data_IF_079107641635
#
_entry.id   IF_079107641635
#
_cell.length_a   1.000
_cell.length_b   1.000
_cell.length_c   1.000
_cell.angle_alpha   90.00
_cell.angle_beta   90.00
_cell.angle_gamma   90.00
#
_symmetry.space_group_name_H-M   'P 1'
#
loop_
_entity.id
_entity.type
_entity.pdbx_description
1 polymer ?
#
# COMPACT_ATOMS: atom_id res chain seq x y z
N UNK A 1 25.28 45.11 -56.36
CA UNK A 1 23.96 44.96 -55.50
C UNK A 1 22.29 44.63 -55.76
N UNK A 2 21.77 43.66 -54.76
CA UNK A 2 21.01 42.70 -54.65
C UNK A 2 21.62 41.62 -54.32
N UNK A 3 22.19 41.01 -53.18
CA UNK A 3 21.96 40.00 -52.56
C UNK A 3 20.48 39.80 -51.61
N UNK A 4 19.69 38.74 -51.84
CA UNK A 4 18.55 38.48 -51.07
C UNK A 4 19.01 37.17 -50.04
N UNK A 5 19.59 37.93 -48.69
CA UNK A 5 19.27 36.61 -47.91
C UNK A 5 17.88 36.76 -46.91
N UNK A 6 17.67 35.41 -47.50
CA UNK A 6 16.41 35.35 -46.37
C UNK A 6 16.79 35.00 -45.29
N UNK A 7 15.80 35.77 -44.01
CA UNK A 7 15.64 35.35 -42.72
C UNK A 7 15.30 34.17 -42.62
N UNK A 8 15.90 33.02 -42.62
CA UNK A 8 15.04 31.99 -41.62
C UNK A 8 15.12 31.93 -40.07
N UNK A 9 13.91 32.32 -40.07
CA UNK A 9 13.65 32.52 -38.72
C UNK A 9 13.89 31.03 -37.63
N UNK A 10 14.33 31.13 -36.82
CA UNK A 10 14.62 30.38 -36.08
C UNK A 10 13.79 29.98 -35.35
N UNK A 11 12.82 29.18 -35.59
CA UNK A 11 11.55 28.63 -34.69
C UNK A 11 12.62 28.02 -33.56
N UNK A 12 12.10 28.09 -31.95
CA UNK A 12 12.42 27.91 -30.77
C UNK A 12 12.15 26.48 -30.78
N UNK A 13 13.14 25.42 -30.47
CA UNK A 13 13.21 24.13 -30.82
C UNK A 13 11.94 23.78 -29.62
N UNK A 14 11.41 24.96 -28.71
CA UNK A 14 10.30 24.30 -27.37
C UNK A 14 9.40 24.51 -28.76
N UNK A 15 9.13 25.35 -29.58
CA UNK A 15 7.54 25.27 -30.15
C UNK A 15 7.40 24.16 -31.22
N UNK A 16 8.80 23.36 -31.50
CA UNK A 16 8.83 22.16 -32.24
C UNK A 16 8.40 20.82 -31.43
N UNK A 17 9.08 20.78 -30.25
CA UNK A 17 8.82 19.96 -29.25
C UNK A 17 6.95 19.43 -28.83
N UNK A 18 6.62 21.31 -28.46
CA UNK A 18 5.17 20.83 -28.18
C UNK A 18 4.31 20.73 -29.46
N UNK A 19 4.82 20.96 -30.69
CA UNK A 19 3.64 19.95 -31.88
C UNK A 19 4.06 18.78 -31.97
N UNK A 20 5.41 18.27 -31.66
CA UNK A 20 5.46 16.47 -32.08
C UNK A 20 4.77 16.08 -30.77
N UNK A 21 4.25 16.58 -29.77
CA UNK A 21 3.52 15.96 -28.75
C UNK A 21 1.96 15.93 -28.86
N UNK A 22 1.75 17.09 -29.96
CA UNK A 22 0.29 17.05 -30.53
C UNK A 22 -0.16 15.77 -31.16
N UNK A 23 0.64 16.06 -32.31
CA UNK A 23 0.78 15.23 -33.00
C UNK A 23 0.25 13.79 -32.73
N UNK A 24 1.16 13.22 -31.74
CA UNK A 24 1.78 12.15 -31.06
C UNK A 24 1.12 11.64 -30.32
N UNK A 25 0.32 12.84 -29.23
CA UNK A 25 -1.09 12.21 -28.45
C UNK A 25 -2.35 11.96 -29.44
N UNK A 26 -2.38 12.82 -30.49
CA UNK A 26 -3.86 12.87 -31.58
C UNK A 26 -3.69 11.16 -31.97
N UNK A 27 -2.44 10.68 -32.49
CA UNK A 27 -2.63 9.46 -33.01
C UNK A 27 -2.72 8.40 -32.02
N UNK A 28 -2.47 8.80 -30.23
CA UNK A 28 -2.15 7.15 -29.82
C UNK A 28 -3.98 7.49 -29.40
N UNK A 29 -4.52 8.75 -28.76
CA UNK A 29 -6.19 8.63 -28.83
C UNK A 29 -7.16 8.00 -29.47
N UNK A 30 -6.88 8.17 -30.90
CA UNK A 30 -7.52 7.79 -32.13
C UNK A 30 -6.76 6.24 -32.13
N UNK A 31 -5.95 5.67 -31.27
CA UNK A 31 -5.62 4.56 -31.96
C UNK A 31 -6.09 3.68 -30.96
N UNK A 32 -6.90 4.07 -29.38
CA UNK A 32 -7.04 3.91 -28.32
C UNK A 32 -8.92 3.36 -28.26
N UNK A 33 -9.65 4.31 -29.34
CA UNK A 33 -10.66 3.89 -29.79
C UNK A 33 -11.34 2.97 -30.99
N UNK A 34 -10.03 1.87 -31.33
CA UNK A 34 -10.12 0.92 -32.39
C UNK A 34 -10.60 -0.66 -31.71
N UNK A 35 -11.40 -0.46 -32.33
CA UNK A 35 -11.68 -2.52 -31.79
C UNK A 35 -10.77 -3.16 -31.78
N UNK A 36 -10.26 -3.55 -32.72
CA UNK A 36 -8.84 -3.97 -32.63
C UNK A 36 -8.13 -4.28 -31.34
N UNK A 37 -7.66 -5.66 -30.64
CA UNK A 37 -7.31 -5.15 -29.26
C UNK A 37 -5.88 -4.88 -29.32
N UNK A 38 -4.98 -5.51 -30.76
CA UNK A 38 -3.55 -5.10 -30.73
C UNK A 38 -3.20 -3.73 -30.69
N UNK A 39 -4.27 -3.25 -31.62
CA UNK A 39 -3.89 -1.92 -31.61
C UNK A 39 -3.96 -0.81 -30.24
N UNK A 40 -4.75 -1.29 -29.88
CA UNK A 40 -5.54 -0.73 -28.09
C UNK A 40 -4.05 -0.87 -27.66
N UNK A 41 -3.28 -2.23 -27.21
CA UNK A 41 -2.46 -2.46 -26.25
C UNK A 41 -1.13 -2.13 -27.27
N UNK A 42 -0.74 -1.53 -28.05
CA UNK A 42 0.33 -0.98 -28.13
C UNK A 42 0.53 0.71 -27.94
N UNK A 43 -1.10 1.36 -28.52
CA UNK A 43 -1.83 2.41 -27.84
C UNK A 43 -1.38 3.09 -27.03
N UNK A 44 -1.79 1.96 -25.80
CA UNK A 44 -1.46 2.39 -24.38
C UNK A 44 -0.49 2.00 -23.73
N UNK A 45 0.57 1.21 -24.49
CA UNK A 45 1.59 1.18 -23.90
C UNK A 45 2.62 2.70 -24.13
N UNK A 46 2.29 2.73 -25.75
CA UNK A 46 3.25 3.90 -25.86
C UNK A 46 2.55 5.51 -25.35
N UNK A 47 1.39 5.48 -24.99
CA UNK A 47 0.76 6.23 -23.98
C UNK A 47 1.60 5.82 -22.57
N UNK A 48 1.69 4.86 -21.93
CA UNK A 48 2.23 4.81 -21.03
C UNK A 48 3.65 5.49 -20.73
N UNK A 49 4.52 4.89 -22.25
CA UNK A 49 6.11 5.35 -22.35
C UNK A 49 6.34 6.87 -22.38
N UNK A 50 5.17 7.61 -23.10
CA UNK A 50 4.99 9.06 -22.63
C UNK A 50 4.88 9.59 -21.85
N UNK A 51 4.17 8.95 -21.12
CA UNK A 51 4.06 9.39 -19.61
C UNK A 51 5.11 9.43 -18.76
N UNK A 52 5.86 8.60 -18.71
CA UNK A 52 6.91 7.94 -17.78
C UNK A 52 8.40 8.76 -18.39
N UNK A 53 8.05 9.44 -20.01
CA UNK A 53 9.14 10.12 -20.27
C UNK A 53 9.75 11.53 -19.76
N UNK A 54 10.95 12.34 -19.70
CA UNK A 54 11.04 13.65 -19.69
C UNK A 54 10.50 14.43 -19.23
N UNK A 55 9.54 14.48 -20.50
CA UNK A 55 8.35 15.54 -20.92
C UNK A 55 6.85 14.93 -20.61
N UNK A 56 7.07 13.61 -19.74
CA UNK A 56 5.69 13.27 -19.32
C UNK A 56 4.83 14.25 -18.60
N UNK A 57 4.96 14.92 -17.39
CA UNK A 57 4.50 16.14 -17.21
C UNK A 57 3.64 17.18 -17.76
N UNK A 58 4.23 17.47 -18.87
CA UNK A 58 3.89 18.18 -20.03
C UNK A 58 2.59 17.76 -20.75
N UNK A 59 3.22 16.28 -21.50
CA UNK A 59 1.93 15.41 -22.23
C UNK A 59 0.81 15.18 -21.18
N UNK A 60 0.70 15.09 -20.28
CA UNK A 60 -0.11 14.48 -19.30
C UNK A 60 -0.90 15.88 -19.27
N UNK A 61 -0.28 17.18 -19.00
CA UNK A 61 -1.14 18.74 -19.47
C UNK A 61 -2.21 18.86 -20.42
N UNK A 62 -1.74 18.05 -21.33
CA UNK A 62 -1.79 18.76 -22.87
C UNK A 62 -3.05 17.24 -22.98
N UNK A 63 -2.69 16.29 -22.78
CA UNK A 63 -4.18 15.54 -22.81
C UNK A 63 -5.17 15.90 -22.23
N UNK A 64 -5.13 16.41 -20.74
CA UNK A 64 -5.80 16.46 -19.82
C UNK A 64 -6.88 17.90 -20.58
N UNK A 65 -6.02 18.63 -20.66
CA UNK A 65 -6.68 20.28 -21.92
C UNK A 65 -7.26 19.33 -23.14
N UNK A 66 -6.79 18.83 -23.46
CA UNK A 66 -7.47 18.28 -24.97
C UNK A 66 -8.42 17.42 -24.74
N UNK A 67 -8.56 16.39 -23.54
CA UNK A 67 -9.60 16.00 -23.63
C UNK A 67 -10.36 15.84 -21.72
N UNK A 68 -10.91 17.13 -21.48
CA UNK A 68 -10.76 16.99 -20.15
C UNK A 68 -12.10 16.08 -19.10
N UNK A 69 -12.86 15.26 -20.12
CA UNK A 69 -13.34 14.27 -19.42
C UNK A 69 -12.85 12.42 -19.52
N UNK A 70 -11.97 12.66 -20.60
CA UNK A 70 -10.94 11.62 -20.76
C UNK A 70 -11.90 10.30 -21.34
N UNK A 71 -12.54 10.99 -22.10
CA UNK A 71 -13.98 10.03 -22.95
C UNK A 71 -13.11 8.98 -23.54
N UNK A 72 -12.38 9.22 -24.22
CA UNK A 72 -11.06 8.11 -25.04
C UNK A 72 -11.19 6.49 -23.98
N UNK A 73 -10.74 6.95 -22.73
CA UNK A 73 -10.57 5.47 -21.69
C UNK A 73 -11.62 5.35 -21.87
N UNK A 74 -12.93 6.10 -21.32
CA UNK A 74 -14.37 5.52 -21.36
C UNK A 74 -14.64 4.45 -22.52
N UNK A 75 -14.45 5.33 -23.63
CA UNK A 75 -14.77 4.22 -24.80
C UNK A 75 -14.36 2.93 -24.80
N UNK A 76 -12.17 3.76 -24.93
CA UNK A 76 -11.43 2.10 -24.75
C UNK A 76 -11.63 1.08 -23.87
N UNK A 77 -12.39 1.47 -22.60
CA UNK A 77 -12.95 0.74 -21.41
C UNK A 77 -14.08 -0.56 -21.90
N UNK A 78 -14.88 0.19 -22.60
CA UNK A 78 -16.30 -0.14 -23.42
C UNK A 78 -16.14 -1.02 -24.68
N UNK A 79 -15.60 -0.50 -25.14
CA UNK A 79 -15.10 -1.51 -25.98
C UNK A 79 -14.32 -2.87 -26.31
N UNK A 80 -13.46 -2.99 -25.36
CA UNK A 80 -12.08 -4.02 -25.17
C UNK A 80 -12.90 -4.63 -23.60
N UNK A 81 -14.21 -4.35 -23.19
CA UNK A 81 -14.53 -4.94 -22.60
C UNK A 81 -14.37 -6.57 -21.81
N UNK A 82 -14.70 -6.94 -22.69
CA UNK A 82 -14.00 -8.34 -22.51
C UNK A 82 -12.97 -9.25 -23.73
N UNK A 83 -12.38 -8.47 -24.00
CA UNK A 83 -11.08 -8.40 -24.46
C UNK A 83 -10.12 -8.34 -23.31
N UNK A 84 -8.73 -8.44 -24.16
CA UNK A 84 -7.10 -8.63 -23.26
C UNK A 84 -6.81 -7.24 -23.72
N UNK A 85 -7.28 -6.55 -24.41
CA UNK A 85 -6.62 -5.14 -24.30
C UNK A 85 -7.05 -4.47 -22.98
N UNK A 86 -8.58 -4.78 -22.49
CA UNK A 86 -8.89 -4.62 -21.18
C UNK A 86 -7.78 -3.77 -20.02
N UNK A 87 -6.84 -5.04 -19.86
CA UNK A 87 -5.94 -4.78 -18.96
C UNK A 87 -5.18 -4.27 -19.27
N UNK A 88 -4.65 -3.50 -20.29
CA UNK A 88 -3.77 -2.26 -20.59
C UNK A 88 -4.27 -1.23 -20.68
N UNK A 89 -5.45 -0.60 -20.99
CA UNK A 89 -6.34 0.32 -20.48
C UNK A 89 -6.39 0.50 -18.83
N UNK A 90 -6.56 -0.51 -17.99
CA UNK A 90 -6.52 -0.25 -16.55
C UNK A 90 -5.11 0.26 -16.16
N UNK A 91 -4.37 -0.71 -16.98
CA UNK A 91 -2.81 -0.24 -16.45
C UNK A 91 -2.38 1.54 -16.87
N UNK A 92 -2.92 2.07 -18.04
CA UNK A 92 -3.31 3.40 -18.35
C UNK A 92 -3.62 4.19 -17.42
N UNK A 93 -5.25 3.61 -17.11
CA UNK A 93 -5.58 4.46 -16.39
C UNK A 93 -4.52 4.68 -15.03
N UNK A 94 -4.50 3.79 -14.25
CA UNK A 94 -3.87 3.97 -13.21
C UNK A 94 -2.44 4.64 -13.51
N UNK A 95 -1.57 4.45 -14.77
CA UNK A 95 -0.49 5.45 -14.64
C UNK A 95 -0.46 7.06 -15.19
N UNK A 96 -2.10 7.19 -15.30
CA UNK A 96 -2.61 8.77 -15.56
C UNK A 96 -2.86 9.02 -14.37
N UNK A 97 -3.60 8.19 -13.01
CA UNK A 97 -3.94 8.81 -11.97
C UNK A 97 -2.92 8.74 -11.28
N UNK A 98 -1.49 7.84 -11.00
CA UNK A 98 -0.85 8.02 -10.59
C UNK A 98 0.33 9.21 -10.31
N UNK A 99 0.33 9.87 -11.81
CA UNK A 99 1.50 10.75 -12.35
C UNK A 99 1.40 11.70 -11.48
N UNK A 100 2.94 12.21 -11.15
CA UNK A 100 3.09 13.19 -10.19
C UNK A 100 2.44 14.53 -10.47
N UNK A 101 2.88 15.22 -11.43
CA UNK A 101 1.69 16.28 -12.42
C UNK A 101 -0.02 16.17 -11.97
N UNK A 102 -0.39 15.26 -12.12
CA UNK A 102 -1.88 15.02 -11.63
C UNK A 102 -2.09 15.37 -10.36
N UNK A 103 -1.17 14.86 -9.30
CA UNK A 103 -1.79 14.79 -7.94
C UNK A 103 -1.40 15.68 -7.06
N UNK A 104 0.21 16.99 -7.56
CA UNK A 104 0.28 17.36 -6.45
C UNK A 104 -0.23 18.85 -5.95
N UNK A 105 -0.61 18.98 -4.67
CA UNK A 105 -0.96 19.32 -3.95
C UNK A 105 -0.22 21.19 -3.86
N UNK A 106 -1.17 21.87 -4.34
CA UNK A 106 -0.48 23.76 -3.85
C UNK A 106 -0.07 23.47 -2.73
N UNK A 107 1.46 23.36 -2.43
CA UNK A 107 2.03 23.89 -1.26
C UNK A 107 1.59 25.40 -1.00
N UNK A 108 0.45 25.03 0.13
CA UNK A 108 0.49 26.15 0.83
C UNK A 108 1.97 26.68 1.38
N UNK A 109 3.21 27.80 0.55
CA UNK A 109 4.12 28.24 1.23
C UNK A 109 4.13 28.91 2.24
N UNK A 110 4.20 28.54 4.01
CA UNK A 110 4.34 28.89 4.77
C UNK A 110 5.04 29.70 4.99
N UNK A 111 5.14 31.40 4.23
CA UNK A 111 5.60 32.08 4.26
C UNK A 111 5.23 33.84 3.92
N UNK A 112 3.92 33.63 3.92
CA UNK A 112 3.38 35.65 3.90
C UNK A 112 1.93 35.62 4.32
N UNK A 113 2.23 35.96 5.81
CA UNK A 113 1.39 36.55 6.57
C UNK A 113 1.39 37.66 5.79
N UNK A 114 0.55 38.28 5.02
CA UNK A 114 0.04 39.89 4.68
C UNK A 114 0.53 40.16 3.42
N UNK A 115 0.10 39.47 2.20
CA UNK A 115 0.03 40.18 0.39
C UNK A 115 -0.62 39.05 -0.43
N UNK A 116 -1.63 39.61 -0.95
CA UNK A 116 -2.28 39.12 -1.46
C UNK A 116 -1.49 37.95 -2.30
N UNK A 117 -2.74 36.76 -2.57
CA UNK A 117 -2.40 35.78 -2.48
C UNK A 117 -2.03 35.73 -4.29
N UNK A 118 -0.93 36.15 -5.24
CA UNK A 118 -1.14 35.67 -6.65
C UNK A 118 -0.51 34.33 -6.43
N UNK A 119 -1.52 33.77 -6.88
CA UNK A 119 -1.45 32.26 -7.58
C UNK A 119 -0.77 32.01 -8.56
N UNK A 120 0.75 31.69 -8.69
CA UNK A 120 1.45 31.15 -9.97
C UNK A 120 0.39 30.15 -10.99
N UNK A 121 0.70 31.23 -11.89
CA UNK A 121 -0.08 30.22 -13.19
C UNK A 121 0.16 28.75 -13.32
N UNK A 122 1.28 28.38 -13.52
CA UNK A 122 1.24 26.84 -13.69
C UNK A 122 0.87 26.29 -12.15
N UNK A 123 0.94 27.41 -10.80
CA UNK A 123 -0.24 25.96 -9.88
C UNK A 123 -1.50 26.11 -9.98
N UNK A 124 -2.01 26.99 -10.64
CA UNK A 124 -3.48 26.93 -11.47
C UNK A 124 -3.77 26.34 -12.54
N UNK A 125 -3.11 25.74 -13.17
CA UNK A 125 -3.19 24.84 -13.94
C UNK A 125 -2.63 23.78 -13.76
N UNK A 126 -1.93 22.92 -13.01
CA UNK A 126 -1.52 21.56 -11.89
C UNK A 126 -2.78 21.43 -11.21
N UNK A 127 -3.46 22.57 -10.58
CA UNK A 127 -4.74 22.61 -9.71
C UNK A 127 -5.94 21.90 -10.78
N UNK A 128 -6.17 22.65 -12.12
CA UNK A 128 -7.39 22.39 -12.65
C UNK A 128 -7.24 20.43 -13.29
N UNK A 129 -6.24 20.45 -13.28
CA UNK A 129 -5.44 19.02 -14.04
C UNK A 129 -5.84 17.86 -12.81
N UNK A 130 -5.52 18.37 -11.85
CA UNK A 130 -5.50 17.14 -10.44
C UNK A 130 -6.76 17.02 -10.39
N UNK A 131 -7.93 18.31 -10.52
CA UNK A 131 -9.47 18.40 -10.15
C UNK A 131 -10.23 17.13 -11.26
N UNK A 132 -9.93 17.58 -12.61
CA UNK A 132 -10.06 16.24 -13.70
C UNK A 132 -9.76 15.17 -13.64
N UNK A 133 -9.06 14.85 -13.08
CA UNK A 133 -8.39 13.64 -12.84
C UNK A 133 -9.21 12.91 -11.87
N UNK A 134 -9.38 13.52 -10.81
CA UNK A 134 -10.05 12.90 -9.52
C UNK A 134 -11.57 13.07 -9.96
N UNK A 135 -11.89 14.18 -11.09
CA UNK A 135 -13.47 13.80 -11.23
C UNK A 135 -13.78 12.18 -12.01
N UNK A 136 -12.81 12.01 -12.77
CA UNK A 136 -12.72 11.28 -13.40
C UNK A 136 -12.69 9.68 -12.43
N UNK A 137 -11.48 9.81 -11.66
CA UNK A 137 -11.27 8.73 -10.87
C UNK A 137 -12.56 8.44 -9.73
N UNK A 138 -13.40 9.55 -9.32
CA UNK A 138 -14.44 9.43 -8.52
C UNK A 138 -15.92 8.20 -9.82
N UNK A 139 -15.99 8.88 -11.01
CA UNK A 139 -16.42 7.67 -11.92
C UNK A 139 -16.22 6.55 -12.14
N UNK A 140 -15.22 5.92 -11.48
CA UNK A 140 -14.65 4.61 -11.89
C UNK A 140 -15.44 4.21 -10.85
N UNK A 141 -15.37 5.05 -9.56
CA UNK A 141 -15.84 3.84 -8.28
C UNK A 141 -17.49 4.08 -8.13
N UNK A 142 -17.36 5.47 -8.61
CA UNK A 142 -19.28 5.21 -8.49
C UNK A 142 -20.15 4.34 -9.75
N UNK A 143 -19.22 4.52 -11.19
CA UNK A 143 -19.94 3.46 -11.93
C UNK A 143 -19.50 2.39 -12.68
N UNK A 144 -18.70 2.03 -11.79
CA UNK A 144 -17.81 0.75 -12.89
C UNK A 144 -16.88 -0.23 -11.98
N UNK A 145 -17.63 0.08 -10.50
CA UNK A 145 -17.03 -1.57 -9.60
C UNK A 145 -17.49 -2.57 -9.74
N UNK A 146 -18.87 -3.14 -10.49
CA UNK A 146 -19.21 -4.21 -11.22
C UNK A 146 -17.80 -4.58 -12.39
N UNK A 147 -17.47 -3.93 -12.75
CA UNK A 147 -16.69 -4.72 -14.04
C UNK A 147 -15.12 -4.63 -13.42
N UNK A 148 -14.86 -3.95 -12.16
CA UNK A 148 -13.55 -4.49 -11.51
C UNK A 148 -14.11 -5.47 -10.98
N UNK A 149 -15.18 -5.67 -10.24
CA UNK A 149 -15.36 -7.59 -9.66
C UNK A 149 -15.68 -8.40 -10.48
N UNK A 150 -15.94 -7.68 -11.78
CA UNK A 150 -15.87 -8.96 -12.89
C UNK A 150 -14.73 -9.66 -13.10
N UNK A 151 -13.67 -8.66 -13.03
CA UNK A 151 -12.39 -9.04 -13.25
C UNK A 151 -11.50 -9.89 -11.89
N UNK A 152 -11.80 -9.47 -11.19
CA UNK A 152 -11.04 -10.00 -10.00
C UNK A 152 -11.83 -11.37 -9.73
N UNK A 153 -12.70 -11.17 -10.27
CA UNK A 153 -13.78 -12.56 -10.34
C UNK A 153 -13.46 -13.39 -11.65
N UNK A 154 -12.63 -12.83 -12.52
CA UNK A 154 -12.31 -14.14 -13.58
C UNK A 154 -10.71 -14.69 -13.33
N UNK A 155 -10.50 -16.12 -14.62
CA UNK A 155 -9.60 -17.00 -14.66
C UNK A 155 -8.18 -16.28 -14.78
N UNK A 156 -8.23 -14.71 -14.93
CA UNK A 156 -7.30 -14.41 -15.77
C UNK A 156 -6.69 -13.49 -14.60
N UNK A 157 -5.24 -14.08 -14.22
CA UNK A 157 -4.30 -13.28 -13.50
C UNK A 157 -4.00 -11.74 -13.63
N UNK A 158 -3.58 -11.58 -15.02
CA UNK A 158 -3.18 -10.73 -15.94
C UNK A 158 -4.35 -9.04 -15.42
N UNK A 159 -5.43 -9.84 -15.69
CA UNK A 159 -6.89 -8.92 -15.30
C UNK A 159 -7.37 -8.70 -14.25
N UNK A 160 -6.95 -9.76 -13.12
CA UNK A 160 -7.46 -9.71 -11.84
C UNK A 160 -5.92 -8.36 -11.13
N UNK A 161 -4.29 -8.54 -11.74
CA UNK A 161 -3.21 -7.41 -11.46
C UNK A 161 -4.12 -6.07 -11.87
N UNK A 162 -4.29 -6.14 -12.85
CA UNK A 162 -4.83 -4.88 -13.57
C UNK A 162 -5.80 -3.91 -12.57
N UNK A 163 -6.89 -5.05 -11.98
CA UNK A 163 -8.11 -4.24 -11.50
C UNK A 163 -7.10 -3.86 -10.11
N UNK A 164 -6.63 -4.77 -9.74
CA UNK A 164 -6.66 -3.87 -8.44
C UNK A 164 -5.49 -2.91 -8.50
N UNK A 165 -4.44 -2.96 -9.00
CA UNK A 165 -3.58 -1.66 -9.88
C UNK A 165 -4.47 -0.58 -10.03
N UNK A 166 -5.44 -0.58 -11.17
CA UNK A 166 -6.29 0.10 -11.11
C UNK A 166 -6.79 0.85 -9.50
N UNK A 167 -7.39 0.06 -8.69
CA UNK A 167 -7.88 0.81 -7.46
C UNK A 167 -7.48 1.54 -6.74
N UNK A 168 -5.60 0.52 -7.08
CA UNK A 168 -4.28 1.31 -5.86
C UNK A 168 -4.12 2.99 -6.50
N UNK A 169 -4.40 2.86 -7.77
CA UNK A 169 -4.19 4.09 -8.22
C UNK A 169 -5.55 5.28 -7.96
N UNK A 170 -6.72 4.48 -7.80
CA UNK A 170 -7.64 5.82 -7.37
C UNK A 170 -7.42 5.51 -5.83
N UNK A 171 -7.15 5.23 -5.12
CA UNK A 171 -6.71 5.16 -3.74
C UNK A 171 -5.95 6.23 -3.39
N UNK A 172 -4.73 5.95 -4.18
CA UNK A 172 -3.33 7.00 -3.79
C UNK A 172 -3.86 8.19 -4.32
N UNK A 173 -5.02 8.59 -4.88
CA UNK A 173 -5.40 10.16 -5.16
C UNK A 173 -5.32 11.21 -3.83
N UNK A 174 -5.55 10.10 -2.91
CA UNK A 174 -5.77 11.17 -1.45
C UNK A 174 -6.75 10.54 -0.51
N UNK A 175 -7.13 10.94 0.59
CA UNK A 175 -7.43 10.38 1.76
C UNK A 175 -9.01 10.55 1.54
N UNK A 176 -9.28 11.37 0.71
CA UNK A 176 -11.18 11.10 0.59
C UNK A 176 -11.24 9.94 -0.84
N UNK A 177 -10.56 9.55 -1.46
CA UNK A 177 -10.79 8.25 -2.11
C UNK A 177 -10.45 7.28 -1.47
N UNK A 178 -9.11 7.17 -1.09
CA UNK A 178 -9.36 5.95 0.30
C UNK A 178 -10.54 5.97 1.01
N UNK A 179 -11.55 6.95 2.07
CA UNK A 179 -12.42 6.76 2.56
C UNK A 179 -13.93 6.08 1.46
N UNK A 180 -13.63 6.83 0.45
CA UNK A 180 -14.70 6.58 -0.89
C UNK A 180 -14.74 4.70 -1.15
N UNK A 181 -13.24 4.36 -1.35
CA UNK A 181 -13.55 3.16 -1.96
C UNK A 181 -13.44 2.44 -0.31
N UNK A 182 -12.92 2.48 0.57
CA UNK A 182 -13.51 1.76 1.50
C UNK A 182 -14.47 1.85 2.17
N UNK A 183 -15.57 2.80 1.88
CA UNK A 183 -17.18 2.57 2.16
C UNK A 183 -17.67 2.08 0.97
N UNK A 184 -17.64 1.91 -0.07
CA UNK A 184 -18.53 1.51 -1.22
C UNK A 184 -17.31 0.07 -2.04
N UNK A 185 -16.35 -0.06 -1.75
CA UNK A 185 -16.16 -1.39 -2.18
C UNK A 185 -16.14 -2.89 -0.96
N UNK A 186 -16.36 -3.56 -1.60
CA UNK A 186 -17.04 -4.94 -1.44
C UNK A 186 -15.63 -5.74 -0.67
N UNK A 187 -15.13 -5.56 0.60
CA UNK A 187 -13.80 -6.72 0.93
C UNK A 187 -14.34 -7.97 1.10
N UNK A 188 -15.46 -7.95 1.36
CA UNK A 188 -16.32 -9.31 1.37
C UNK A 188 -15.87 -10.39 0.44
N UNK A 189 -16.33 -9.98 -0.46
CA UNK A 189 -16.32 -10.78 -1.68
C UNK A 189 -15.36 -11.96 -1.71
N UNK A 190 -15.75 -13.32 -1.94
CA UNK A 190 -14.80 -15.04 -1.94
C UNK A 190 -13.79 -14.41 -2.91
N UNK A 191 -13.74 -13.68 -4.46
CA UNK A 191 -12.88 -13.64 -5.07
C UNK A 191 -11.69 -12.80 -4.83
N UNK A 192 -11.80 -11.89 -4.01
CA UNK A 192 -11.10 -10.57 -3.41
C UNK A 192 -10.06 -11.44 -2.16
N UNK A 193 -10.26 -12.45 -1.02
CA UNK A 193 -10.16 -13.30 -0.25
C UNK A 193 -9.03 -14.03 -1.02
N UNK A 194 -9.41 -14.87 -1.99
CA UNK A 194 -8.42 -15.29 -2.57
C UNK A 194 -7.67 -14.96 -3.33
N UNK A 195 -7.41 -13.24 -3.53
CA UNK A 195 -6.14 -12.80 -3.92
C UNK A 195 -5.02 -12.31 -3.25
N UNK A 196 -5.58 -12.92 -2.06
CA UNK A 196 -4.40 -12.44 -0.80
C UNK A 196 -3.20 -14.17 -0.67
N UNK A 197 -3.87 -14.90 -0.77
CA UNK A 197 -3.22 -16.48 -0.65
C UNK A 197 -1.98 -16.26 -1.17
N UNK A 198 -1.00 -17.07 -0.42
CA UNK A 198 0.02 -17.66 -0.92
C UNK A 198 -0.09 -19.03 -1.39
N UNK A 199 0.15 -19.49 -2.63
CA UNK A 199 0.34 -20.59 -2.91
C UNK A 199 1.56 -21.78 -2.00
N UNK A 200 1.17 -22.58 -1.97
CA UNK A 200 1.73 -23.36 -0.40
C UNK A 200 2.67 -23.59 -1.65
N UNK A 201 4.03 -23.49 -1.13
CA UNK A 201 5.66 -24.17 -1.70
C UNK A 201 4.93 -26.01 -1.55
N UNK A 202 4.91 -25.91 -2.54
CA UNK A 202 4.94 -27.94 -2.48
C UNK A 202 5.70 -28.47 -1.73
N UNK A 203 6.29 -28.75 -0.41
CA UNK A 203 7.29 -29.18 0.42
C UNK A 203 6.97 -30.77 -0.22
N UNK A 204 7.91 -31.46 -0.39
CA UNK A 204 7.85 -33.07 -0.51
C UNK A 204 7.36 -33.66 -2.02
N UNK A 205 7.84 -34.51 -2.25
CA UNK A 205 8.16 -35.74 -3.40
C UNK A 205 7.97 -35.09 -4.87
N UNK A 206 9.09 -36.03 -5.47
CA UNK A 206 10.13 -36.23 -6.85
C UNK A 206 8.88 -35.67 -7.76
N UNK A 207 8.48 -33.87 -8.03
CA UNK A 207 8.00 -33.82 -9.51
C UNK A 207 9.49 -33.00 -10.25
N UNK A 208 10.05 -34.42 -11.18
CA UNK A 208 10.64 -34.34 -12.27
C UNK A 208 10.56 -33.39 -12.77
N UNK A 209 11.74 -32.32 -13.05
CA UNK A 209 11.67 -32.03 -14.16
C UNK A 209 10.66 -31.41 -15.44
N UNK A 210 10.09 -30.59 -14.76
CA UNK A 210 9.52 -29.70 -16.08
C UNK A 210 9.63 -28.59 -15.04
N UNK A 211 10.05 -27.06 -16.03
CA UNK A 211 10.07 -26.10 -15.82
C UNK A 211 8.74 -25.23 -15.93
N UNK A 212 7.69 -25.81 -14.92
CA UNK A 212 6.55 -25.23 -14.85
C UNK A 212 6.57 -23.93 -14.06
N UNK A 213 6.18 -23.12 -15.30
CA UNK A 213 6.12 -21.44 -15.34
C UNK A 213 5.23 -21.17 -14.10
N UNK A 214 5.99 -20.89 -12.81
CA UNK A 214 5.42 -20.43 -11.78
C UNK A 214 4.22 -19.60 -12.00
N UNK A 215 2.95 -20.31 -11.83
CA UNK A 215 1.29 -19.43 -12.16
C UNK A 215 1.56 -18.45 -11.65
N UNK A 216 1.70 -17.38 -11.84
CA UNK A 216 2.02 -15.56 -11.76
C UNK A 216 1.03 -15.47 -9.99
N UNK A 217 1.51 -15.40 -9.42
CA UNK A 217 0.83 -14.58 -7.99
C UNK A 217 0.07 -13.38 -8.04
N UNK A 218 -1.44 -13.45 -7.66
CA UNK A 218 -2.21 -12.11 -7.50
C UNK A 218 -1.82 -11.40 -5.99
N UNK A 219 -0.89 -11.94 -5.35
CA UNK A 219 -0.75 -11.53 -3.27
C UNK A 219 0.28 -10.16 -3.98
N UNK A 220 1.33 -9.87 -4.88
CA UNK A 220 1.99 -8.66 -4.48
C UNK A 220 1.31 -7.53 -4.83
N UNK A 221 0.35 -7.79 -6.21
CA UNK A 221 -0.69 -6.50 -6.44
C UNK A 221 -2.11 -6.36 -5.26
N UNK A 222 -2.12 -7.46 -4.54
CA UNK A 222 -3.35 -7.08 -3.66
C UNK A 222 -2.72 -6.76 -2.56
N UNK A 223 -1.35 -6.49 -2.22
CA UNK A 223 -0.32 -5.97 -1.21
C UNK A 223 -0.36 -4.79 -1.35
N UNK A 224 -0.22 -4.50 -2.73
CA UNK A 224 -0.20 -2.81 -3.12
C UNK A 224 -1.22 -2.47 -3.27
N UNK A 225 -2.26 -2.51 -3.57
CA UNK A 225 -3.80 -2.41 -3.07
C UNK A 225 -4.52 -2.17 -1.51
N UNK A 226 -3.96 -3.00 -0.74
CA UNK A 226 -4.23 -2.87 0.37
C UNK A 226 -2.99 -1.63 1.22
N UNK A 227 -2.14 -1.79 0.86
CA UNK A 227 -0.94 -0.93 1.58
C UNK A 227 -1.05 1.02 0.79
N UNK A 228 -1.89 0.77 -0.31
CA UNK A 228 -2.25 2.49 -0.75
C UNK A 228 -3.15 2.50 -0.10
N UNK A 229 -4.49 2.13 0.63
CA UNK A 229 -5.43 2.56 1.67
C UNK A 229 -4.11 3.31 3.21
N UNK A 230 -3.24 2.91 3.34
CA UNK A 230 -2.78 3.32 4.71
C UNK A 230 -1.26 4.45 4.33
N UNK A 231 -1.05 4.29 3.09
CA UNK A 231 -0.44 5.20 2.50
C UNK A 231 -1.03 6.48 2.28
N UNK A 232 -2.53 6.59 1.84
CA UNK A 232 -3.10 7.45 1.52
C UNK A 232 -3.89 8.31 2.58
N UNK A 233 -4.42 7.66 3.06
CA UNK A 233 -5.16 7.73 4.50
C UNK A 233 -4.58 8.98 5.57
N UNK A 234 -5.58 9.73 5.84
CA UNK A 234 -4.92 10.58 6.98
C UNK A 234 -5.44 10.15 8.11
N UNK A 235 -4.74 10.37 9.18
CA UNK A 235 -5.12 9.35 10.97
C UNK A 235 -6.72 9.18 11.08
N UNK A 236 -7.74 9.89 11.04
CA UNK A 236 -8.76 9.74 10.56
C UNK A 236 -9.33 8.72 10.16
N UNK A 237 -9.32 8.59 8.91
CA UNK A 237 -9.62 7.84 7.54
C UNK A 237 -8.82 6.34 8.24
N UNK A 238 -7.85 5.99 8.70
CA UNK A 238 -7.29 4.66 9.07
C UNK A 238 -8.18 3.97 9.70
N UNK A 239 -8.71 4.37 10.76
CA UNK A 239 -9.74 3.90 11.95
C UNK A 239 -10.59 3.09 11.16
N UNK A 240 -11.25 3.14 9.42
CA UNK A 240 -11.96 2.72 8.95
C UNK A 240 -11.39 1.44 8.13
N UNK A 241 -10.48 2.16 7.80
CA UNK A 241 -9.70 0.89 6.84
C UNK A 241 -9.48 -0.49 7.76
N UNK A 242 -8.85 -0.14 8.77
CA UNK A 242 -8.30 -1.41 9.47
C UNK A 242 -9.18 -1.85 10.06
N UNK A 243 -10.56 -1.45 10.22
CA UNK A 243 -12.00 -2.16 10.44
C UNK A 243 -12.31 -3.26 9.41
N UNK A 244 -11.53 -3.03 7.93
CA UNK A 244 -12.09 -4.01 7.31
C UNK A 244 -10.60 -5.23 7.23
N UNK A 245 -11.74 -6.26 8.12
CA UNK A 245 -10.79 -7.65 8.55
C UNK A 245 -10.05 -8.45 7.11
N UNK A 246 -11.17 -8.36 6.10
CA UNK A 246 -10.68 -9.12 5.07
C UNK A 246 -9.23 -8.33 4.26
N UNK A 247 -9.10 -7.14 4.36
CA UNK A 247 -7.96 -6.54 3.78
C UNK A 247 -7.08 -6.95 4.35
N UNK A 248 -6.81 -6.68 5.89
CA UNK A 248 -6.02 -6.09 6.77
C UNK A 248 -5.05 -7.55 7.26
N UNK A 249 -5.95 -8.59 7.60
CA UNK A 249 -5.68 -9.97 7.17
C UNK A 249 -5.44 -10.31 6.14
N UNK A 250 -5.94 -10.44 5.22
CA UNK A 250 -5.02 -11.00 3.49
C UNK A 250 -4.02 -10.18 3.43
N UNK A 251 -3.38 -9.22 3.99
CA UNK A 251 -1.63 -8.96 4.03
C UNK A 251 -1.14 -9.09 5.25
N UNK A 252 -1.53 -9.51 6.25
CA UNK A 252 -0.46 -10.20 7.36
C UNK A 252 -0.79 -11.50 7.56
N UNK A 253 -1.51 -12.05 7.00
CA UNK A 253 -1.79 -13.81 6.81
C UNK A 253 -0.48 -14.11 6.03
N UNK A 254 0.23 -15.52 6.35
CA UNK A 254 1.34 -15.94 5.55
C UNK A 254 2.73 -14.37 4.57
N UNK A 255 2.56 -13.31 5.74
CA UNK A 255 3.70 -12.18 5.51
C UNK A 255 5.07 -12.61 5.46
N UNK A 256 5.15 -14.19 6.60
CA UNK A 256 6.47 -14.84 6.75
C UNK A 256 6.98 -15.14 5.00
N UNK A 257 5.78 -15.75 4.04
CA UNK A 257 5.70 -16.20 2.86
C UNK A 257 6.33 -15.50 1.88
N UNK A 258 6.45 -14.35 2.60
CA UNK A 258 6.79 -13.03 1.07
C UNK A 258 8.27 -12.81 0.95
N UNK A 259 8.61 -12.30 -0.17
CA UNK A 259 9.98 -11.67 -0.59
C UNK A 259 10.67 -10.68 0.70
N UNK A 260 11.52 -10.91 1.10
CA UNK A 260 11.94 -9.68 2.29
C UNK A 260 11.57 -8.37 1.50
N UNK A 261 11.59 -7.76 0.43
CA UNK A 261 11.51 -6.35 0.63
C UNK A 261 9.65 -6.47 0.48
N UNK A 262 9.06 -6.92 0.57
CA UNK A 262 7.38 -7.34 0.14
C UNK A 262 7.57 -6.89 2.10
N UNK A 263 7.93 -7.87 2.90
CA UNK A 263 7.96 -8.04 4.07
C UNK A 263 8.29 -6.29 4.48
N UNK A 264 9.62 -5.91 4.47
CA UNK A 264 9.89 -4.60 4.55
C UNK A 264 9.05 -3.30 4.63
N UNK A 265 8.57 -3.81 3.25
CA UNK A 265 7.80 -2.37 2.79
C UNK A 265 6.33 -2.52 3.75
N UNK A 266 5.65 -3.85 4.05
CA UNK A 266 4.26 -3.98 4.55
C UNK A 266 4.42 -3.27 6.49
N UNK A 267 5.87 -3.74 7.19
CA UNK A 267 5.96 -3.47 8.05
C UNK A 267 6.94 -1.90 8.48
N UNK A 268 7.43 -1.40 7.38
CA UNK A 268 7.70 0.07 7.24
C UNK A 268 6.84 0.66 7.12
N UNK A 269 5.45 0.40 6.42
CA UNK A 269 4.40 1.52 6.35
C UNK A 269 3.45 1.27 8.03
N UNK A 270 3.37 -0.04 8.70
CA UNK A 270 2.61 -0.61 9.44
C UNK A 270 3.31 0.77 10.67
N UNK A 271 4.45 0.74 10.90
CA UNK A 271 5.29 1.57 12.22
C UNK A 271 4.89 3.04 11.75
N UNK A 272 5.05 3.53 10.45
CA UNK A 272 4.77 4.81 10.26
C UNK A 272 3.84 5.74 10.29
N UNK A 273 2.74 4.75 9.56
CA UNK A 273 1.20 4.84 9.16
C UNK A 273 -0.16 4.70 10.76
N UNK A 274 0.61 3.73 11.44
CA UNK A 274 -0.69 2.78 12.30
C UNK A 274 0.12 3.03 14.08
N UNK A 275 1.35 2.56 13.83
CA UNK A 275 2.32 2.41 14.79
C UNK A 275 3.27 3.86 14.91
N UNK A 276 2.72 4.61 14.51
CA UNK A 276 3.31 5.46 15.11
C UNK A 276 2.40 7.10 15.91
N UNK A 277 2.86 7.98 16.86
CA UNK A 277 2.75 8.54 17.54
C UNK A 277 1.18 9.44 16.98
N UNK A 278 1.55 9.95 15.47
CA UNK A 278 0.95 10.70 14.67
C UNK A 278 -0.68 9.85 14.35
N UNK A 279 -0.67 8.48 14.33
CA UNK A 279 -1.16 7.59 14.18
C UNK A 279 -2.47 7.67 15.18
N UNK A 280 -3.40 8.49 15.12
CA UNK A 280 -4.85 8.91 15.50
C UNK A 280 -5.52 7.23 15.57
N UNK A 281 -5.42 6.04 15.36
CA UNK A 281 -5.20 4.75 15.53
C UNK A 281 -5.40 4.68 16.83
N UNK A 282 -6.68 4.05 17.50
CA UNK A 282 -6.41 3.48 19.29
C UNK A 282 -5.58 2.24 19.18
N UNK A 283 -5.11 2.43 20.41
CA UNK A 283 -4.28 1.35 21.33
C UNK A 283 -4.79 -0.17 20.90
N UNK A 284 -5.97 -0.54 21.15
CA UNK A 284 -6.64 -1.47 21.03
C UNK A 284 -6.83 -1.93 20.05
N UNK A 285 -7.33 -1.43 18.60
CA UNK A 285 -7.19 -1.50 17.31
C UNK A 285 -5.81 -1.98 16.69
N UNK A 286 -5.27 -1.43 16.94
CA UNK A 286 -3.68 -2.07 16.74
C UNK A 286 -3.24 -3.14 17.21
N UNK A 287 -4.01 -3.37 19.21
CA UNK A 287 -3.64 -5.16 19.35
C UNK A 287 -4.48 -5.99 18.64
N UNK A 288 -5.85 -5.03 18.24
CA UNK A 288 -6.49 -6.56 17.28
C UNK A 288 -6.00 -6.81 15.87
N UNK A 289 -5.47 -5.92 15.47
CA UNK A 289 -4.92 -5.89 13.89
C UNK A 289 -3.52 -7.35 13.87
N UNK A 290 -2.81 -6.55 15.36
CA UNK A 290 -1.33 -8.06 15.74
C UNK A 290 -1.98 -8.52 16.70
N UNK A 291 -2.61 -9.66 15.97
CA UNK A 291 -3.37 -10.79 16.69
C UNK A 291 -2.35 -12.12 16.67
N UNK A 292 -2.40 -12.87 17.65
CA UNK A 292 -1.35 -14.21 17.60
C UNK A 292 -0.90 -14.65 16.68
N UNK A 293 -1.31 -15.04 15.48
CA UNK A 293 -1.24 -15.29 14.01
C UNK A 293 -0.41 -14.50 13.30
N UNK A 294 -0.38 -13.18 13.85
CA UNK A 294 0.36 -11.82 13.45
C UNK A 294 1.61 -11.98 13.67
N UNK A 295 1.81 -12.22 15.33
CA UNK A 295 3.20 -12.06 15.88
C UNK A 295 3.81 -13.23 15.63
N UNK A 296 3.06 -14.64 16.12
CA UNK A 296 3.79 -15.72 15.61
C UNK A 296 4.87 -15.67 14.06
N UNK A 297 3.90 -15.04 13.21
CA UNK A 297 4.64 -14.81 11.66
C UNK A 297 5.57 -13.90 12.32
N UNK A 298 5.81 -12.68 13.35
CA UNK A 298 6.42 -11.48 13.18
C UNK A 298 7.91 -12.04 13.89
N UNK A 299 7.34 -13.20 15.13
CA UNK A 299 8.52 -13.71 15.47
C UNK A 299 9.11 -14.69 14.49
N UNK A 300 8.72 -15.52 13.51
CA UNK A 300 9.19 -16.26 12.53
C UNK A 300 10.32 -15.10 11.90
N UNK A 301 9.67 -14.39 10.97
CA UNK A 301 10.39 -13.61 10.23
C UNK A 301 11.50 -12.99 11.12
N UNK A 302 11.35 -12.85 12.37
CA UNK A 302 12.90 -11.84 12.97
C UNK A 302 13.56 -12.83 13.48
N UNK A 303 13.24 -14.56 13.97
CA UNK A 303 14.11 -15.58 14.20
C UNK A 303 14.97 -15.68 12.55
N UNK A 304 14.82 -15.52 11.31
CA UNK A 304 15.37 -15.72 10.53
C UNK A 304 16.64 -14.68 10.10
N UNK A 305 17.74 -15.86 10.23
CA UNK A 305 18.68 -14.96 10.28
C UNK A 305 19.52 -14.84 8.28
N UNK A 306 18.94 -15.11 7.86
CA UNK A 306 19.18 -14.64 6.49
C UNK A 306 17.83 -13.18 5.87
N UNK A 307 17.12 -13.12 7.10
CA UNK A 307 16.19 -11.90 6.69
C UNK A 307 16.47 -10.83 6.20
N UNK A 308 17.77 -10.41 6.66
CA UNK A 308 18.10 -8.76 6.57
C UNK A 308 17.41 -7.90 7.28
N UNK A 309 17.21 -6.55 6.34
CA UNK A 309 16.05 -5.75 6.77
C UNK A 309 14.52 -6.08 6.87
N UNK A 310 14.20 -7.42 6.79
CA UNK A 310 13.12 -7.51 6.87
C UNK A 310 12.92 -8.43 8.47
N UNK A 311 14.14 -9.09 8.87
CA UNK A 311 13.79 -9.37 9.99
C UNK A 311 14.20 -8.59 11.05
N UNK A 312 14.91 -7.79 10.77
CA UNK A 312 14.86 -6.21 11.75
C UNK A 312 13.99 -5.34 11.57
N UNK A 313 13.18 -5.31 10.52
CA UNK A 313 12.00 -4.53 10.66
C UNK A 313 10.67 -5.59 11.23
N UNK A 314 10.92 -6.72 11.10
CA UNK A 314 9.44 -7.59 12.51
C UNK A 314 10.31 -7.46 13.30
N UNK A 315 11.36 -7.56 13.90
CA UNK A 315 12.01 -7.37 15.40
C UNK A 315 11.83 -5.84 15.95
N UNK A 316 11.83 -4.67 15.08
CA UNK A 316 11.32 -3.59 15.78
C UNK A 316 10.00 -3.53 15.78
N UNK A 317 9.28 -4.19 14.81
CA UNK A 317 7.60 -4.12 15.34
C UNK A 317 7.37 -4.69 16.71
N UNK A 318 8.07 -5.86 16.90
CA UNK A 318 7.41 -6.53 18.20
C UNK A 318 8.05 -5.74 19.27
N UNK A 319 9.35 -5.62 18.90
CA UNK A 319 9.71 -4.38 20.56
C UNK A 319 8.95 -2.94 20.09
N UNK A 320 8.39 -2.25 19.37
CA UNK A 320 7.20 -1.41 19.48
C UNK A 320 5.89 -2.04 20.57
N UNK A 321 5.60 -3.08 19.81
CA UNK A 321 4.06 -3.29 20.33
C UNK A 321 3.85 -4.35 21.23
N UNK A 322 5.13 -5.10 21.85
CA UNK A 322 5.14 -5.71 22.84
C UNK A 322 5.84 -5.20 24.33
N UNK A 323 6.59 -4.20 23.87
CA UNK A 323 7.37 -3.41 25.43
C UNK A 323 6.23 -2.06 25.88
N UNK A 324 5.84 -1.16 24.73
CA UNK A 324 5.28 -0.38 24.77
C UNK A 324 3.56 -0.21 24.50
N UNK A 325 3.02 0.35 25.94
CA UNK A 325 1.43 0.25 26.37
C UNK A 325 0.59 0.72 25.41
N UNK A 326 1.12 2.00 24.79
CA UNK A 326 0.19 2.92 23.44
C UNK A 326 0.07 2.02 22.29
N UNK A 327 0.54 0.73 22.41
CA UNK A 327 -0.21 -0.63 20.93
C UNK A 327 -0.97 -1.13 21.43
N UNK A 328 -1.21 -1.16 23.38
CA UNK A 328 -2.52 -1.73 23.71
C UNK A 328 -2.13 -3.21 23.83
N UNK A 329 -0.78 -3.78 23.88
CA UNK A 329 -0.57 -5.51 23.67
C UNK A 329 -0.21 -5.60 25.41
N UNK A 330 0.79 -4.50 25.20
CA UNK A 330 1.62 -4.14 26.75
C UNK A 330 0.56 -3.55 27.86
N UNK A 331 0.27 -3.85 29.26
CA UNK A 331 -0.62 -3.65 30.44
C UNK A 331 0.86 -1.98 30.53
N UNK A 332 -0.24 -0.78 30.85
CA UNK A 332 0.31 -0.22 31.80
C UNK A 332 0.55 -0.76 33.05
N UNK A 333 1.83 0.14 33.87
CA UNK A 333 2.42 -0.31 35.05
C UNK A 333 1.42 0.32 36.20
N UNK A 334 1.38 -0.34 37.27
CA UNK A 334 1.02 -0.14 38.43
C UNK A 334 1.54 1.14 39.45
N UNK A 335 2.75 1.25 38.97
CA UNK A 335 3.27 2.25 39.35
C UNK A 335 3.15 3.90 38.95
N UNK A 336 2.28 3.47 37.67
CA UNK A 336 2.45 4.69 36.88
C UNK A 336 0.62 5.34 37.24
N UNK A 337 0.44 4.51 38.41
CA UNK A 337 -1.03 4.66 38.75
C UNK A 337 -0.90 5.92 39.94
N UNK A 338 -0.08 5.97 40.76
CA UNK A 338 0.13 6.86 41.97
C UNK A 338 0.70 8.06 41.57
N UNK A 339 1.00 8.43 40.36
CA UNK A 339 1.68 10.08 39.73
C UNK A 339 0.65 11.08 39.78
N UNK A 340 0.80 12.18 41.20
CA UNK A 340 -0.54 13.17 40.49
C UNK A 340 -0.10 14.13 40.18
N UNK A 341 -1.36 14.05 39.07
CA UNK A 341 -1.25 15.04 38.04
C UNK A 341 -1.83 14.59 36.32
N UNK A 342 -1.76 13.03 36.79
CA UNK A 342 -2.93 12.63 35.20
C UNK A 342 -4.30 12.64 35.46
N UNK A 343 -5.08 13.52 34.82
CA UNK A 343 -6.74 13.43 34.75
C UNK A 343 -7.34 12.24 35.27
N UNK A 344 -7.92 12.13 36.38
CA UNK A 344 -8.95 10.69 36.67
C UNK A 344 -9.80 10.33 35.39
N UNK A 345 -9.52 9.84 34.03
CA UNK A 345 -10.38 9.81 33.48
C UNK A 345 -10.10 8.91 32.32
N UNK A 346 -8.71 9.21 32.19
CA UNK A 346 -8.05 8.22 31.26
C UNK A 346 -8.02 6.97 31.79
N UNK A 347 -8.57 5.27 31.15
CA UNK A 347 -8.67 4.28 31.75
C UNK A 347 -7.51 3.71 31.43
N UNK A 348 -7.04 2.86 32.17
CA UNK A 348 -5.98 2.20 32.01
C UNK A 348 -5.64 1.46 30.83
N UNK A 349 -4.62 1.37 29.98
CA UNK A 349 -4.45 0.39 29.10
C UNK A 349 -4.71 -1.02 29.97
N UNK A 350 -5.09 -1.97 29.73
CA UNK A 350 -5.62 -3.56 29.90
C UNK A 350 -4.25 -3.49 29.75
N UNK A 351 -4.02 -3.62 28.28
CA UNK A 351 -3.47 -4.96 27.33
C UNK A 351 -4.34 -5.84 26.83
N UNK A 352 -3.43 -6.71 26.69
CA UNK A 352 -3.08 -7.79 26.51
C UNK A 352 -2.09 -9.21 26.91
N UNK A 353 -2.37 -9.00 28.08
CA UNK A 353 -0.84 -10.38 29.17
C UNK A 353 -1.47 -11.67 28.56
N UNK A 354 -2.37 -12.04 28.50
CA UNK A 354 -2.36 -13.61 27.69
C UNK A 354 -1.81 -13.63 26.64
N UNK A 355 -2.03 -12.67 25.55
CA UNK A 355 -1.33 -12.98 24.13
C UNK A 355 0.03 -12.96 24.13
N UNK A 356 0.57 -11.67 24.81
CA UNK A 356 2.04 -11.31 25.19
C UNK A 356 2.76 -12.50 25.77
N UNK A 357 1.85 -13.08 26.58
CA UNK A 357 2.13 -14.69 27.35
C UNK A 357 2.49 -15.67 26.38
N UNK A 358 1.59 -16.04 25.23
CA UNK A 358 1.60 -17.24 24.46
C UNK A 358 2.84 -16.50 23.31
N UNK A 359 3.05 -15.67 23.03
CA UNK A 359 4.21 -15.06 22.13
C UNK A 359 5.33 -15.41 23.15
N UNK A 360 5.54 -15.41 24.02
CA UNK A 360 6.78 -15.37 25.14
C UNK A 360 7.03 -16.93 25.14
N UNK A 361 6.20 -18.19 25.07
CA UNK A 361 6.60 -18.91 25.49
C UNK A 361 6.78 -19.74 23.84
N UNK A 362 6.48 -18.89 23.16
CA UNK A 362 6.73 -19.44 21.52
C UNK A 362 8.49 -19.08 21.22
N UNK A 363 8.87 -17.68 22.03
CA UNK A 363 9.91 -17.56 21.33
C UNK A 363 11.20 -18.57 21.51
N UNK A 364 12.38 -18.16 20.91
CA UNK A 364 13.53 -19.19 21.07
C UNK A 364 14.48 -18.29 21.61
N UNK A 365 14.62 -17.85 22.67
CA UNK A 365 16.20 -16.67 23.44
C UNK A 365 17.18 -17.67 23.28
N UNK A 366 17.60 -18.68 23.39
CA UNK A 366 18.80 -19.78 23.26
C UNK A 366 18.96 -19.53 21.88
N UNK A 367 17.96 -19.79 20.97
CA UNK A 367 18.71 -19.50 19.59
C UNK A 367 18.75 -18.53 18.62
N UNK A 368 17.66 -17.63 18.84
CA UNK A 368 17.51 -16.31 18.26
C UNK A 368 17.85 -14.70 19.26
N UNK A 369 18.88 -14.37 18.65
CA UNK A 369 19.30 -13.00 19.15
C UNK A 369 17.77 -12.54 19.68
N UNK A 370 17.28 -11.54 18.29
CA UNK A 370 16.11 -10.96 18.46
C UNK A 370 15.22 -11.34 19.40
N UNK A 371 14.84 -12.69 19.58
CA UNK A 371 14.01 -13.25 20.51
C UNK A 371 14.07 -13.29 21.95
N UNK A 372 15.81 -13.65 22.20
CA UNK A 372 16.13 -13.23 23.34
C UNK A 372 16.39 -11.27 23.65
N UNK A 373 16.47 -10.78 23.05
CA UNK A 373 16.35 -9.24 23.35
C UNK A 373 14.99 -8.92 23.61
N UNK A 374 13.97 -9.18 22.74
CA UNK A 374 12.38 -8.98 23.03
C UNK A 374 12.03 -9.52 24.12
N UNK A 375 12.66 -10.73 24.54
CA UNK A 375 11.85 -11.05 25.67
C UNK A 375 11.99 -10.71 26.67
N UNK A 376 13.67 -10.53 27.12
CA UNK A 376 13.97 -9.22 27.85
C UNK A 376 13.64 -8.11 28.23
N UNK A 377 13.28 -7.23 27.22
CA UNK A 377 12.93 -5.80 26.81
C UNK A 377 11.63 -6.15 27.86
N UNK A 378 10.91 -7.28 27.56
CA UNK A 378 9.16 -7.28 27.99
C UNK A 378 9.14 -7.18 29.47
N UNK A 379 10.15 -9.08 29.99
CA UNK A 379 10.54 -8.79 31.62
C UNK A 379 10.76 -7.55 32.18
N UNK A 380 11.44 -7.02 31.77
CA UNK A 380 12.08 -5.87 32.34
C UNK A 380 11.35 -4.70 31.94
N UNK A 381 10.13 -4.65 31.05
CA UNK A 381 9.30 -3.97 31.46
C UNK A 381 7.98 -3.72 32.41
N UNK A 382 7.60 -5.40 32.34
CA UNK A 382 6.68 -5.65 33.45
C UNK A 382 7.36 -7.04 34.13
N UNK A 383 7.62 -6.49 35.45
CA UNK A 383 8.03 -7.48 36.32
C UNK A 383 6.68 -8.27 36.30
N UNK A 384 5.29 -8.38 36.46
CA UNK A 384 4.70 -8.99 36.95
C UNK A 384 4.12 -9.96 35.70
N UNK A 385 4.45 -9.86 34.56
CA UNK A 385 4.57 -10.45 33.28
C UNK A 385 5.61 -11.27 33.50
N UNK A 386 6.78 -11.65 33.73
CA UNK A 386 7.76 -12.20 34.10
C UNK A 386 7.52 -13.42 35.13
N UNK A 387 6.73 -12.60 36.37
CA UNK A 387 5.95 -14.49 37.03
C UNK A 387 5.43 -14.86 36.46
N UNK A 388 3.91 -14.49 35.71
CA UNK A 388 3.27 -15.05 34.88
C UNK A 388 4.21 -16.35 33.78
N UNK A 389 5.38 -16.04 33.15
CA UNK A 389 5.99 -16.47 32.52
C UNK A 389 6.62 -17.60 32.66
N UNK A 390 6.86 -17.50 34.38
CA UNK A 390 8.06 -18.09 34.98
C UNK A 390 7.13 -19.47 35.63
N UNK A 391 5.72 -19.24 35.88
CA UNK A 391 4.80 -20.13 36.55
C UNK A 391 4.56 -21.01 35.46
N UNK A 392 4.45 -20.56 34.19
CA UNK A 392 4.16 -21.34 32.74
C UNK A 392 5.32 -21.78 32.06
N UNK A 393 6.53 -21.95 32.62
CA UNK A 393 7.58 -22.15 32.06
C UNK A 393 7.61 -23.49 31.98
N UNK A 394 7.67 -23.82 30.84
CA UNK A 394 7.48 -25.52 30.22
C UNK A 394 8.87 -26.71 30.94
N UNK A 395 9.97 -25.76 31.62
CA UNK A 395 10.66 -26.09 32.21
C UNK A 395 10.63 -26.43 33.69
N UNK A 396 10.82 -27.97 34.27
CA UNK A 396 11.66 -27.55 35.68
C UNK A 396 13.27 -27.07 36.09
N UNK A 397 12.67 -26.35 36.87
CA UNK A 397 14.41 -25.59 37.03
C UNK A 397 14.92 -26.51 38.36
N UNK A 398 14.06 -27.51 39.04
CA UNK A 398 14.58 -28.54 39.68
C UNK A 398 16.06 -29.01 39.54
N UNK A 399 16.94 -28.71 40.29
CA UNK A 399 18.14 -29.41 40.46
C UNK A 399 17.82 -30.93 40.06
N UNK A 400 18.01 -31.71 39.14
CA UNK A 400 18.50 -33.42 38.92
C UNK A 400 19.16 -33.84 40.47
N UNK A 401 18.34 -34.45 41.12
CA UNK A 401 19.55 -35.48 42.35
C UNK A 401 20.38 -36.07 41.73
N UNK A 402 21.62 -35.69 41.85
CA UNK A 402 22.99 -36.38 41.68
C UNK A 402 22.51 -37.97 42.28
N UNK A 403 22.51 -38.60 41.17
CA UNK A 403 22.92 -40.48 41.44
C UNK A 403 23.66 -40.48 42.64
N UNK A 404 23.22 -41.55 43.68
CA UNK A 404 23.85 -41.60 44.71
C UNK A 404 24.87 -42.71 44.75
#
# INVERSE_FOLDING_TARGET
TDDSDGDMEDKPLDSLVTVVHEDKLKEVLRNLCFEEPKIVIDASKEFVRLLRGASGEEFLRQYVQASPSCQELWDAWKLQREKSALTRVWLLIATILEHPGGKETLVESAGSRGGGITIDPAAKSRHAIRKKLDKFARSIVEDKLDDVYGALSSKETSRRKAALSLMAAVVRRGPGFAHEVVRKFDFSMKAFVELAETKPRKMGTKAKKEEKKKKPSTRPAFIEFAMAFLQASDPRALRWVLQKRELCAGVLHSLSRDDDKTISFVLCTLQNKVLSAESLVPPSLQSVLLGDATLEQLSDISGNPDGGDAAEAAHRTLMMVCTDPSHGLMPESSDNLTKPGRLAGRSTLKGNPGRLLRLMLRLRPLEVAYHKDLLLAIVGGRPSIAALYMDSFPYNLEPRPSPH
#
